data_IF_199829983699
#
_entry.id   IF_199829983699
#
_cell.length_a   1.000
_cell.length_b   1.000
_cell.length_c   1.000
_cell.angle_alpha   90.00
_cell.angle_beta   90.00
_cell.angle_gamma   90.00
#
_symmetry.space_group_name_H-M   'P 1'
#
loop_
_entity.id
_entity.type
_entity.pdbx_description
1 polymer ?
#
# COMPACT_ATOMS: atom_id res chain seq x y z
N UNK A 1 -13.64 -12.61 26.47
CA UNK A 1 -12.97 -12.94 24.58
C UNK A 1 -13.21 -11.99 23.49
N UNK A 2 -12.87 -11.01 23.35
CA UNK A 2 -12.92 -9.91 22.76
C UNK A 2 -11.76 -9.05 22.09
N UNK A 3 -10.75 -9.16 23.25
CA UNK A 3 -9.71 -8.62 22.70
C UNK A 3 -8.89 -8.77 21.40
N UNK A 4 -8.73 -9.91 21.10
CA UNK A 4 -7.89 -10.26 19.59
C UNK A 4 -8.67 -9.79 18.44
N UNK A 5 -9.99 -9.79 18.48
CA UNK A 5 -10.34 -9.05 17.37
C UNK A 5 -10.18 -7.68 17.55
N UNK A 6 -10.37 -6.90 18.37
CA UNK A 6 -10.08 -5.29 17.66
C UNK A 6 -8.56 -5.02 17.30
N UNK A 7 -7.66 -5.54 17.79
CA UNK A 7 -6.05 -5.63 17.17
C UNK A 7 -6.11 -5.96 16.07
N UNK A 8 -7.00 -6.68 15.34
CA UNK A 8 -7.07 -7.44 13.78
C UNK A 8 -7.41 -6.30 13.20
N UNK A 9 -8.65 -5.75 13.29
CA UNK A 9 -10.08 -4.42 12.40
C UNK A 9 -8.68 -3.40 12.89
N UNK A 10 -8.02 -3.07 13.79
CA UNK A 10 -7.29 -1.89 13.70
C UNK A 10 -6.48 -2.12 12.48
N UNK A 11 -5.66 -3.36 12.76
CA UNK A 11 -4.48 -2.91 11.56
C UNK A 11 -5.27 -3.41 10.37
N UNK A 12 -6.54 -3.88 10.09
CA UNK A 12 -7.32 -3.54 8.64
C UNK A 12 -7.95 -2.30 8.29
N UNK A 13 -7.96 -1.49 9.32
CA UNK A 13 -8.68 -0.03 9.14
C UNK A 13 -7.68 0.61 8.85
N UNK A 14 -6.42 0.60 9.46
CA UNK A 14 -5.31 1.58 8.91
C UNK A 14 -4.63 0.87 7.78
N UNK A 15 -4.34 -0.54 7.34
CA UNK A 15 -4.12 -0.30 6.00
C UNK A 15 -4.97 -0.42 5.03
N UNK A 16 -6.03 -0.47 5.01
CA UNK A 16 -7.25 0.10 4.27
C UNK A 16 -7.03 1.73 4.28
N UNK A 17 -7.35 2.38 5.17
CA UNK A 17 -6.83 3.78 4.63
C UNK A 17 -5.62 4.31 4.25
N UNK A 18 -4.56 3.78 4.74
CA UNK A 18 -3.40 4.02 3.90
C UNK A 18 -3.55 3.76 2.10
N UNK A 19 -4.11 2.42 2.06
CA UNK A 19 -4.46 2.21 0.59
C UNK A 19 -5.51 3.36 0.01
N UNK A 20 -6.53 3.40 0.66
CA UNK A 20 -7.52 4.51 0.21
C UNK A 20 -6.56 5.98 -0.10
N UNK A 21 -5.76 6.40 0.90
CA UNK A 21 -4.99 7.40 0.56
C UNK A 21 -4.13 7.81 -0.83
N UNK A 22 -3.82 6.03 -1.15
CA UNK A 22 -2.59 6.07 -2.07
C UNK A 22 -3.59 6.29 -3.71
N UNK A 23 -4.68 5.58 -3.49
CA UNK A 23 -5.87 5.01 -4.50
C UNK A 23 -5.83 6.81 -5.10
N UNK A 24 -6.61 7.49 -3.79
CA UNK A 24 -6.90 9.24 -4.35
C UNK A 24 -5.79 9.97 -4.85
N UNK A 25 -4.39 9.73 -4.13
CA UNK A 25 -3.69 10.41 -4.75
C UNK A 25 -2.94 9.84 -6.07
N UNK A 26 -2.78 8.31 -6.49
CA UNK A 26 -2.39 8.24 -7.46
C UNK A 26 -3.39 7.79 -8.88
N UNK A 27 -5.12 7.57 -8.80
CA UNK A 27 -5.50 7.30 -9.77
C UNK A 27 -6.90 7.92 -9.62
N UNK A 28 -6.55 8.87 -8.90
CA UNK A 28 -7.25 10.02 -8.36
C UNK A 28 -8.97 9.55 -7.95
N UNK A 29 -9.55 8.44 -7.68
CA UNK A 29 -10.42 7.98 -6.92
C UNK A 29 -10.74 8.46 -5.53
N UNK A 30 -11.90 8.94 -6.07
CA UNK A 30 -12.78 9.32 -4.54
C UNK A 30 -13.04 8.06 -3.53
N UNK A 31 -13.36 8.56 -2.10
CA UNK A 31 -13.18 7.75 -1.46
C UNK A 31 -13.95 6.04 -1.36
N UNK A 32 -15.66 6.38 -1.67
CA UNK A 32 -16.55 6.09 -2.49
C UNK A 32 -16.09 4.86 -3.29
N UNK A 33 -15.42 4.85 -4.02
CA UNK A 33 -14.79 4.20 -5.82
C UNK A 33 -13.69 3.05 -4.93
N UNK A 34 -12.95 3.51 -4.21
CA UNK A 34 -11.84 2.68 -3.49
C UNK A 34 -12.88 1.81 -2.52
N UNK A 35 -13.77 2.14 -1.79
CA UNK A 35 -14.62 1.17 -0.69
C UNK A 35 -15.34 -0.19 -2.23
N UNK A 36 -16.07 0.37 -2.76
CA UNK A 36 -16.33 0.14 -3.71
C UNK A 36 -15.83 -1.21 -4.26
N UNK A 37 -15.03 -0.88 -4.84
CA UNK A 37 -13.60 -1.65 -5.57
C UNK A 37 -13.30 -3.18 -4.63
N UNK A 38 -13.42 -4.23 -5.48
CA UNK A 38 -12.84 -5.52 -5.05
C UNK A 38 -11.73 -5.45 -4.70
N UNK A 39 -11.21 -6.27 -3.92
CA UNK A 39 -9.85 -6.93 -3.41
C UNK A 39 -8.86 -7.34 -4.69
N UNK A 40 -9.46 -7.83 -5.68
CA UNK A 40 -9.29 -8.31 -7.20
C UNK A 40 -9.13 -7.32 -7.80
N UNK A 41 -9.78 -6.54 -7.94
CA UNK A 41 -9.48 -5.35 -8.66
C UNK A 41 -8.54 -4.54 -8.42
N UNK A 42 -8.45 -4.46 -7.02
CA UNK A 42 -7.60 -3.47 -6.62
C UNK A 42 -6.14 -4.18 -6.82
N UNK A 43 -5.90 -5.09 -6.44
CA UNK A 43 -4.67 -6.34 -7.06
C UNK A 43 -4.19 -5.78 -8.53
N UNK A 44 -5.47 -6.14 -9.52
CA UNK A 44 -4.90 -5.70 -10.90
C UNK A 44 -4.74 -4.32 -11.22
N UNK A 45 -5.27 -3.35 -10.67
CA UNK A 45 -4.81 -1.92 -10.64
C UNK A 45 -3.05 -1.34 -10.01
N UNK A 46 -2.97 -2.11 -8.81
CA UNK A 46 -1.35 -2.28 -8.10
C UNK A 46 -0.43 -3.03 -9.32
N UNK A 47 -0.84 -4.21 -9.96
CA UNK A 47 0.22 -4.82 -11.12
C UNK A 47 0.19 -4.14 -12.07
N UNK A 48 -0.73 -3.26 -12.63
CA UNK A 48 -0.57 -2.35 -13.82
C UNK A 48 -0.09 -1.11 -13.36
N UNK A 49 0.22 -0.55 -12.23
CA UNK A 49 0.91 0.69 -11.66
C UNK A 49 2.38 0.33 -11.83
N UNK A 50 3.18 -1.07 -11.30
CA UNK A 50 3.60 -1.84 -10.84
C UNK A 50 4.46 -1.66 -12.11
N UNK A 51 3.83 -1.95 -13.43
CA UNK A 51 4.92 -2.18 -14.43
C UNK A 51 5.09 -3.78 -14.77
N UNK A 52 5.63 -4.28 -15.57
CA UNK A 52 5.82 -6.17 -15.80
C UNK A 52 7.66 -5.96 -15.49
N UNK A 53 8.18 -5.28 -15.35
CA UNK A 53 9.59 -4.94 -14.49
C UNK A 53 10.11 -4.70 -13.74
N UNK A 54 8.97 -4.33 -12.71
CA UNK A 54 8.83 -3.70 -11.52
C UNK A 54 9.82 -4.78 -10.44
N UNK A 55 11.01 -4.38 -9.64
CA UNK A 55 11.70 -5.74 -8.93
C UNK A 55 10.37 -5.64 -7.73
N UNK A 56 9.92 -7.57 -7.47
CA UNK A 56 9.28 -8.14 -6.61
C UNK A 56 9.26 -7.87 -5.48
N UNK A 57 10.66 -6.88 -5.12
CA UNK A 57 11.17 -6.61 -3.72
C UNK A 57 11.22 -5.39 -4.16
N UNK A 58 10.05 -4.33 -3.32
CA UNK A 58 10.47 -2.92 -3.50
C UNK A 58 11.97 -2.54 -2.49
N UNK A 59 12.71 -1.08 -2.66
CA UNK A 59 13.36 -1.10 -1.66
C UNK A 59 12.93 -1.26 -0.29
N UNK A 60 13.38 -1.97 0.41
CA UNK A 60 13.26 -1.98 1.94
C UNK A 60 13.83 -0.79 2.41
N UNK A 61 13.21 -0.59 3.92
CA UNK A 61 14.06 0.38 4.86
C UNK A 61 15.41 0.26 5.23
N UNK A 62 16.31 -0.98 5.44
CA UNK A 62 17.14 -0.90 5.39
C UNK A 62 18.29 -0.83 4.39
N UNK A 63 17.62 -1.47 2.88
CA UNK A 63 18.24 -1.19 1.86
C UNK A 63 17.92 0.72 1.35
N UNK A 64 17.04 1.32 1.80
CA UNK A 64 16.87 3.11 1.73
C UNK A 64 17.96 3.11 2.40
N UNK A 65 18.17 2.89 3.63
CA UNK A 65 19.23 3.33 5.13
C UNK A 65 20.81 3.16 4.15
N UNK A 66 20.92 1.87 3.72
CA UNK A 66 22.04 2.01 2.72
C UNK A 66 22.39 2.72 1.61
N UNK A 67 21.20 3.26 0.92
CA UNK A 67 21.61 3.86 0.09
C UNK A 67 21.76 5.25 0.23
N UNK A 68 21.25 5.88 1.06
CA UNK A 68 21.62 7.12 2.03
C UNK A 68 22.61 7.61 2.62
N UNK A 69 23.27 6.28 3.31
CA UNK A 69 25.02 6.33 3.63
C UNK A 69 25.92 5.89 2.85
N UNK A 70 25.59 5.37 1.53
CA UNK A 70 26.17 5.59 0.17
C UNK A 70 26.27 6.70 -0.52
N UNK A 71 25.51 7.51 -0.52
CA UNK A 71 25.36 8.98 -0.94
C UNK A 71 25.33 10.35 0.04
N UNK A 72 26.14 10.31 0.80
CA UNK A 72 26.33 11.62 2.10
C UNK A 72 26.61 12.68 0.76
N UNK A 73 25.41 13.80 1.00
CA UNK A 73 26.11 15.35 0.48
C UNK A 73 26.98 15.91 1.33
#
# INVERSE_FOLDING_TARGET
>A
MTRFADGEVMRFAQGAGRLAGIAGWLLGWRPDEFWRATPAELGAVLAAMRGEDAPVDGVDAGALARLMQAMPD
#
